data_IF_542145891196
#
_entry.id   IF_542145891196
#
_cell.length_a   1.000
_cell.length_b   1.000
_cell.length_c   1.000
_cell.angle_alpha   90.00
_cell.angle_beta   90.00
_cell.angle_gamma   90.00
#
_symmetry.space_group_name_H-M   'P 1'
#
loop_
_entity.id
_entity.type
_entity.pdbx_description
1 polymer ?
#
# COMPACT_ATOMS: atom_id res chain seq x y z
N UNK A 1 -3.60 -0.69 -17.00
CA UNK A 1 -2.68 -0.75 -16.57
C UNK A 1 -2.83 1.10 -15.81
N UNK A 2 -3.01 1.15 -14.56
CA UNK A 2 -3.13 2.62 -14.10
C UNK A 2 -1.71 3.48 -14.16
N UNK A 3 -1.60 4.55 -14.31
CA UNK A 3 -0.56 5.36 -14.78
C UNK A 3 -0.60 6.45 -13.89
N UNK A 4 -0.11 6.63 -12.65
CA UNK A 4 0.00 7.65 -11.05
C UNK A 4 0.28 8.69 -12.16
N UNK A 5 0.45 10.12 -11.69
CA UNK A 5 0.42 11.18 -12.43
C UNK A 5 1.24 12.33 -10.94
N UNK A 6 2.26 12.96 -11.23
CA UNK A 6 2.43 13.77 -10.17
C UNK A 6 3.22 13.04 -9.16
N UNK A 7 3.24 12.84 -7.76
CA UNK A 7 3.72 12.35 -6.52
C UNK A 7 2.99 11.21 -6.29
N UNK A 8 2.33 10.77 -7.12
CA UNK A 8 1.13 9.55 -6.71
C UNK A 8 1.75 8.33 -6.59
N UNK A 9 1.21 7.01 -6.06
CA UNK A 9 1.98 5.64 -6.34
C UNK A 9 0.59 4.78 -6.10
N UNK A 10 0.52 3.75 -7.37
CA UNK A 10 -0.12 3.17 -7.53
C UNK A 10 0.40 1.35 -6.84
N UNK A 11 -0.55 0.90 -5.85
CA UNK A 11 -0.37 -0.24 -4.72
C UNK A 11 -1.45 -0.85 -4.78
N UNK A 12 -0.58 -2.16 -4.86
CA UNK A 12 -1.63 -3.64 -4.14
C UNK A 12 -1.42 -3.86 -3.11
N UNK A 13 -2.57 -3.72 -2.24
CA UNK A 13 -2.79 -4.17 -1.12
C UNK A 13 -1.64 -5.86 -1.03
N UNK A 14 -1.10 -5.68 0.00
CA UNK A 14 -0.83 -7.13 0.50
C UNK A 14 -1.33 -7.75 1.79
N UNK A 15 -2.17 -8.89 1.57
CA UNK A 15 -2.80 -9.00 3.14
C UNK A 15 -1.77 -9.48 3.96
N UNK A 16 -1.67 -8.57 4.98
CA UNK A 16 -1.10 -9.18 6.19
C UNK A 16 -1.82 -10.31 6.79
N UNK A 17 -1.31 -11.76 6.72
CA UNK A 17 -2.02 -12.71 7.31
C UNK A 17 -2.17 -12.22 8.80
N UNK A 18 -2.99 -11.92 9.28
CA UNK A 18 -2.74 -12.46 10.68
C UNK A 18 -3.31 -13.20 11.01
N UNK A 19 -1.72 -13.87 11.17
CA UNK A 19 -1.87 -15.42 11.74
C UNK A 19 -1.75 -15.23 13.31
N UNK A 20 -2.82 -15.05 14.00
CA UNK A 20 -2.01 -14.76 15.71
C UNK A 20 -1.59 -16.49 15.79
N UNK A 21 -0.81 -16.63 16.41
CA UNK A 21 -0.36 -18.28 16.61
C UNK A 21 -1.41 -18.86 17.40
N UNK A 22 -2.63 -18.46 17.85
CA UNK A 22 -3.49 -18.69 18.61
C UNK A 22 -4.92 -19.07 18.96
N UNK A 23 -5.17 -18.60 17.16
CA UNK A 23 -6.33 -18.84 16.73
C UNK A 23 -7.60 -17.83 17.33
N UNK A 24 -7.09 -16.65 18.57
CA UNK A 24 -7.91 -15.78 19.19
C UNK A 24 -8.14 -14.37 17.77
N UNK A 25 -9.34 -13.95 17.30
CA UNK A 25 -9.32 -12.92 16.55
C UNK A 25 -9.38 -11.90 17.50
N UNK A 26 -8.06 -11.28 17.55
CA UNK A 26 -7.87 -9.49 18.49
C UNK A 26 -9.18 -8.50 17.54
N UNK A 27 -10.47 -8.88 18.34
CA UNK A 27 -11.15 -7.92 17.42
C UNK A 27 -10.65 -6.05 18.60
N UNK A 28 -9.49 -5.34 18.30
CA UNK A 28 -9.26 -4.49 18.72
C UNK A 28 -9.45 -3.50 17.43
N UNK A 29 -9.94 -2.82 17.58
CA UNK A 29 -10.01 -1.18 16.75
C UNK A 29 -8.71 -1.28 15.83
N UNK A 30 -8.25 -1.39 14.99
CA UNK A 30 -7.22 -2.30 13.94
C UNK A 30 -7.04 -0.98 13.01
N UNK A 31 -7.34 0.16 13.93
CA UNK A 31 -7.67 1.43 12.63
C UNK A 31 -6.55 2.05 12.42
N UNK A 32 -5.47 2.36 13.12
CA UNK A 32 -4.72 2.49 13.09
C UNK A 32 -2.95 2.27 12.65
N UNK A 33 -2.97 0.92 12.26
CA UNK A 33 -1.67 0.23 11.81
C UNK A 33 -1.28 0.77 10.86
N UNK A 34 -0.49 0.88 10.60
CA UNK A 34 0.24 0.98 8.95
C UNK A 34 0.27 -0.27 8.52
N UNK A 35 -0.22 -0.26 6.86
CA UNK A 35 -0.51 -1.54 6.66
C UNK A 35 1.01 -1.40 5.24
N UNK A 36 0.40 -2.95 4.72
CA UNK A 36 2.05 -3.56 3.54
C UNK A 36 1.25 -3.39 2.30
N UNK A 37 2.20 -2.76 1.41
CA UNK A 37 1.57 -2.67 -0.19
C UNK A 37 2.78 -2.88 -1.28
N UNK A 38 2.30 -3.44 -1.96
CA UNK A 38 3.46 -4.04 -3.60
C UNK A 38 3.18 -2.65 -4.18
N UNK A 39 4.24 -1.91 -4.52
CA UNK A 39 3.75 -0.71 -5.59
C UNK A 39 4.15 -1.67 -7.29
N UNK A 40 2.96 -1.17 -7.75
CA UNK A 40 2.61 -1.89 -9.24
C UNK A 40 2.87 -0.45 -10.07
N UNK A 41 3.24 0.70 -10.32
CA UNK A 41 3.61 1.87 -10.69
C UNK A 41 4.03 3.27 -9.65
N UNK A 42 4.62 4.31 -10.44
CA UNK A 42 4.95 5.10 -9.93
C UNK A 42 5.02 6.37 -10.59
N UNK A 43 4.88 7.55 -9.88
CA UNK A 43 4.44 8.89 -10.88
C UNK A 43 6.03 9.26 -10.92
N UNK A 44 5.30 10.45 -11.81
CA UNK A 44 6.88 11.27 -12.85
C UNK A 44 7.55 11.80 -11.46
N UNK A 45 7.23 11.97 -10.26
CA UNK A 45 7.84 13.31 -9.34
C UNK A 45 8.32 12.55 -8.33
N UNK A 46 8.48 11.06 -8.06
CA UNK A 46 8.64 10.00 -6.99
C UNK A 46 10.06 9.39 -7.50
N UNK A 47 11.04 9.76 -6.88
CA UNK A 47 12.39 9.26 -7.50
C UNK A 47 12.84 7.99 -6.08
N UNK A 48 12.09 8.14 -5.12
CA UNK A 48 12.97 6.92 -4.37
C UNK A 48 12.40 5.28 -3.86
N UNK A 49 10.80 4.98 -4.82
CA UNK A 49 10.18 4.15 -5.24
C UNK A 49 10.45 3.10 -6.26
N UNK A 50 10.34 2.42 -6.31
CA UNK A 50 10.49 1.44 -7.94
C UNK A 50 9.03 0.29 -8.28
N UNK A 51 9.52 0.48 -9.18
CA UNK A 51 7.92 -1.22 -9.35
C UNK A 51 8.88 -1.77 -8.92
N UNK A 52 7.73 -3.15 -7.72
CA UNK A 52 7.69 -4.33 -7.08
C UNK A 52 8.43 -4.16 -5.38
N UNK A 53 8.57 -2.87 -5.43
CA UNK A 53 9.19 -2.80 -3.86
C UNK A 53 7.83 -2.88 -3.23
N UNK A 54 8.68 -3.63 -2.24
CA UNK A 54 7.41 -3.51 -0.70
C UNK A 54 7.43 -2.38 -0.08
N UNK A 55 6.20 -1.84 0.60
CA UNK A 55 6.35 -0.32 1.02
C UNK A 55 5.21 -0.71 2.23
N UNK A 56 5.56 0.36 3.48
CA UNK A 56 4.80 0.53 4.75
C UNK A 56 4.19 1.57 4.29
N UNK A 57 2.75 1.71 4.66
CA UNK A 57 2.10 3.24 4.33
C UNK A 57 0.88 3.43 5.67
N UNK A 58 0.39 4.63 5.15
CA UNK A 58 -0.66 4.85 6.15
C UNK A 58 -1.85 4.69 5.59
N UNK A 59 -2.30 3.59 6.52
CA UNK A 59 -4.44 2.64 6.13
C UNK A 59 -5.20 3.77 6.10
N UNK A 60 -5.39 5.12 5.93
CA UNK A 60 -6.08 5.56 5.53
C UNK A 60 -6.03 7.20 4.28
N UNK A 61 -4.81 6.66 4.19
CA UNK A 61 -4.69 7.78 2.70
C UNK A 61 -4.29 6.83 1.54
N UNK A 62 -5.12 7.56 0.79
CA UNK A 62 -4.88 7.57 -0.46
C UNK A 62 -6.33 6.84 -0.86
N UNK A 63 -6.81 6.64 -2.29
CA UNK A 63 -8.12 6.16 -2.75
C UNK A 63 -8.30 4.97 -2.99
N UNK A 64 -8.90 4.05 -2.52
CA UNK A 64 -9.29 2.72 -3.60
C UNK A 64 -9.56 2.73 -4.79
N UNK A 65 -9.23 1.83 -5.73
CA UNK A 65 -9.69 2.49 -7.52
C UNK A 65 -10.03 0.38 -7.67
N UNK A 66 -11.10 0.70 -8.44
CA UNK A 66 -11.80 -0.73 -9.19
C UNK A 66 -11.37 -0.47 -10.56
N UNK A 67 -10.28 -1.31 -11.17
CA UNK A 67 -10.10 -0.99 -12.69
C UNK A 67 -10.02 -2.22 -13.02
N UNK A 68 -10.84 -2.49 -14.10
CA UNK A 68 -10.33 -4.04 -14.87
C UNK A 68 -10.72 -5.41 -13.62
N UNK A 69 -11.37 -5.07 -13.03
CA UNK A 69 -11.97 -5.83 -11.99
C UNK A 69 -11.03 -5.96 -10.50
N UNK A 70 -10.05 -5.14 -10.51
CA UNK A 70 -8.87 -5.34 -9.99
C UNK A 70 -8.89 -4.14 -8.71
N UNK A 71 -8.67 -4.36 -8.23
CA UNK A 71 -8.28 -3.37 -6.69
C UNK A 71 -6.96 -3.16 -6.49
N UNK A 72 -7.17 -1.79 -6.80
CA UNK A 72 -6.11 -0.65 -6.46
C UNK A 72 -5.75 0.38 -5.49
N UNK A 73 -4.28 0.80 -4.73
CA UNK A 73 -4.83 2.07 -3.65
C UNK A 73 -4.19 3.13 -4.95
N UNK A 74 -4.32 3.93 -4.76
CA UNK A 74 -3.73 5.44 -5.28
C UNK A 74 -3.58 6.33 -4.21
N UNK A 75 -1.76 6.51 -3.63
CA UNK A 75 -1.61 7.09 -2.70
C UNK A 75 -0.60 8.01 -2.89
N UNK A 76 -0.73 9.22 -2.55
CA UNK A 76 0.68 10.25 -2.19
C UNK A 76 2.20 9.21 -1.81
N UNK A 77 3.36 9.87 -2.04
CA UNK A 77 4.33 9.25 -1.79
C UNK A 77 4.60 9.89 -0.50
N UNK A 78 4.06 10.78 -0.14
CA UNK A 78 4.57 11.40 1.18
C UNK A 78 3.76 10.40 2.17
N UNK A 79 3.13 9.94 1.90
CA UNK A 79 2.01 8.98 2.68
C UNK A 79 2.89 7.54 3.11
N UNK A 80 3.90 7.18 1.99
CA UNK A 80 4.65 6.02 2.25
C UNK A 80 5.58 5.92 3.22
N UNK A 81 5.65 5.07 4.48
CA UNK A 81 6.77 5.54 5.63
C UNK A 81 8.62 4.86 5.50
N UNK A 82 8.20 3.20 4.61
CA UNK A 82 9.43 2.97 4.81
C UNK A 82 9.20 1.87 3.31
N UNK A 83 10.82 1.67 2.54
CA UNK A 83 10.37 0.16 1.70
C UNK A 83 11.07 -0.77 2.82
N UNK A 84 10.15 -2.29 2.70
CA UNK A 84 10.83 -3.39 3.32
C UNK A 84 12.09 -3.77 2.39
N UNK A 85 13.28 -3.94 2.80
CA UNK A 85 14.60 -4.43 2.19
C UNK A 85 14.95 -5.61 3.06
N UNK A 86 15.03 -7.17 2.37
CA UNK A 86 15.44 -8.19 2.84
C UNK A 86 17.30 -8.36 2.49
#
# INVERSE_FOLDING_TARGET
MLKPLEDYVVLRFEKEEKKTESGIILTTDDKEKPAIGKVLSVGPKVENLKKDDKVIYQTYSGTKVKYEGTEYLVIQAKNILAIIEN
#
